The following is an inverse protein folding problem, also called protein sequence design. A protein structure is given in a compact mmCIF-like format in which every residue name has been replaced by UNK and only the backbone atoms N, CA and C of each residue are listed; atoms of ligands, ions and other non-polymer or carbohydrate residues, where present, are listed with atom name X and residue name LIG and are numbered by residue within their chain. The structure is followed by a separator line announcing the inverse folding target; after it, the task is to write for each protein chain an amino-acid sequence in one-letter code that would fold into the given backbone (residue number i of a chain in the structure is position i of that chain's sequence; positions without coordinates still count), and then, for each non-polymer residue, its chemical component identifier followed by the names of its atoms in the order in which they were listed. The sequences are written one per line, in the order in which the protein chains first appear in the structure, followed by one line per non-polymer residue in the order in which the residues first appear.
data_IF_627235457946
#
_entry.id   IF_627235457946
#
_cell.length_a   1.000
_cell.length_b   1.000
_cell.length_c   1.000
_cell.angle_alpha   90.00
_cell.angle_beta   90.00
_cell.angle_gamma   90.00
#
_symmetry.space_group_name_H-M   'P 1'
#
loop_
_entity.id
_entity.type
_entity.pdbx_description
1 polymer ?
#
# COMPACT_ATOMS: atom_id res chain seq x y z
N UNK A 1 -82.66 -7.70 8.49
CA UNK A 1 -82.34 -8.16 7.06
C UNK A 1 -80.61 -8.26 7.54
N UNK A 2 -80.29 -9.19 7.55
CA UNK A 2 -78.85 -9.88 7.45
C UNK A 2 -78.50 -10.05 6.68
N UNK A 3 -77.01 -9.45 5.97
CA UNK A 3 -76.25 -9.48 5.01
C UNK A 3 -74.56 -9.96 5.53
N UNK A 4 -74.18 -10.86 5.56
CA UNK A 4 -73.34 -11.61 5.57
C UNK A 4 -71.94 -11.16 4.93
N UNK A 5 -71.22 -10.83 5.73
CA UNK A 5 -69.03 -10.39 5.34
C UNK A 5 -68.99 -12.18 4.52
N UNK A 6 -68.59 -12.52 3.71
CA UNK A 6 -68.02 -13.68 3.32
C UNK A 6 -66.02 -13.64 3.59
N UNK A 7 -66.25 -14.60 4.06
CA UNK A 7 -64.38 -14.97 4.98
C UNK A 7 -63.89 -15.58 3.76
N UNK A 8 -62.97 -15.06 3.45
CA UNK A 8 -61.92 -15.97 2.18
C UNK A 8 -60.81 -16.58 2.84
N UNK A 9 -60.47 -17.79 2.28
CA UNK A 9 -60.04 -19.27 2.67
C UNK A 9 -58.39 -18.61 2.64
N UNK A 10 -58.14 -18.95 3.59
CA UNK A 10 -56.24 -19.26 3.82
C UNK A 10 -56.11 -19.86 2.79
N UNK A 11 -55.03 -19.80 2.08
CA UNK A 11 -54.07 -20.63 1.00
C UNK A 11 -53.08 -21.70 2.21
N UNK A 12 -52.61 -23.04 1.86
CA UNK A 12 -52.05 -24.05 2.88
C UNK A 12 -50.73 -23.50 2.67
N UNK A 13 -49.82 -23.97 3.71
CA UNK A 13 -48.75 -23.36 4.05
C UNK A 13 -47.33 -24.83 3.49
N UNK A 14 -46.64 -24.33 2.15
CA UNK A 14 -45.67 -25.10 1.55
C UNK A 14 -45.03 -25.94 2.79
N UNK A 15 -44.64 -26.87 2.97
CA UNK A 15 -43.68 -27.80 4.00
C UNK A 15 -42.47 -27.29 3.87
N UNK A 16 -41.54 -27.19 4.90
CA UNK A 16 -40.50 -26.27 5.32
C UNK A 16 -39.59 -27.11 4.22
N UNK A 17 -38.95 -26.38 3.64
CA UNK A 17 -37.35 -26.93 2.70
C UNK A 17 -36.57 -26.90 3.72
N UNK A 18 -36.13 -28.24 4.03
CA UNK A 18 -34.73 -28.77 4.11
C UNK A 18 -33.68 -28.02 4.17
N UNK A 19 -33.12 -27.09 4.76
CA UNK A 19 -31.70 -26.14 4.58
C UNK A 19 -30.61 -27.38 4.52
N UNK A 20 -30.15 -27.58 3.16
CA UNK A 20 -28.90 -28.24 3.31
C UNK A 20 -27.78 -27.02 2.87
N UNK A 21 -27.45 -27.36 4.13
CA UNK A 21 -25.86 -26.86 4.36
C UNK A 21 -24.89 -26.79 3.20
N UNK A 22 -25.12 -26.18 2.47
CA UNK A 22 -23.94 -25.58 1.63
C UNK A 22 -22.41 -25.78 2.36
N UNK A 23 -21.88 -26.64 2.61
CA UNK A 23 -20.44 -26.70 3.32
C UNK A 23 -19.85 -25.56 2.06
N UNK A 24 -19.51 -24.64 2.79
CA UNK A 24 -18.40 -23.64 2.09
C UNK A 24 -17.22 -24.64 2.00
N UNK A 25 -16.49 -24.81 0.92
CA UNK A 25 -15.59 -25.46 0.47
C UNK A 25 -14.28 -24.52 1.11
N UNK A 26 -13.89 -25.26 2.64
CA UNK A 26 -12.93 -24.37 3.24
C UNK A 26 -11.64 -23.95 1.95
N UNK A 27 -12.13 -22.10 1.48
CA UNK A 27 -11.13 -22.44 1.01
C UNK A 27 -9.58 -22.12 1.87
N UNK A 28 -8.70 -23.36 1.47
CA UNK A 28 -7.38 -22.80 2.22
C UNK A 28 -6.83 -21.98 2.41
N UNK A 29 -6.47 -21.39 3.60
CA UNK A 29 -6.06 -19.97 4.13
C UNK A 29 -4.68 -20.23 3.58
N UNK A 30 -4.79 -19.65 2.26
CA UNK A 30 -3.21 -19.36 1.86
C UNK A 30 -2.50 -18.59 3.25
N UNK A 31 -1.36 -18.78 3.07
CA UNK A 31 -0.58 -18.47 4.31
C UNK A 31 -0.90 -16.74 4.31
N UNK A 32 -1.41 -15.65 4.41
CA UNK A 32 -1.55 -14.28 4.31
C UNK A 32 0.04 -13.76 4.39
N UNK A 33 0.77 -12.78 3.36
CA UNK A 33 2.06 -12.16 3.51
C UNK A 33 2.23 -11.87 5.03
N UNK A 34 3.50 -12.76 5.33
CA UNK A 34 4.18 -11.75 6.53
C UNK A 34 3.72 -10.50 6.91
N UNK A 35 4.81 -9.92 5.92
CA UNK A 35 4.45 -8.08 5.59
C UNK A 35 3.07 -7.69 5.61
N UNK A 36 2.00 -8.08 5.49
CA UNK A 36 0.27 -7.59 5.67
C UNK A 36 0.46 -8.17 7.08
N UNK A 37 0.75 -8.16 8.02
CA UNK A 37 0.56 -8.65 9.57
C UNK A 37 1.52 -7.69 10.50
N UNK A 38 1.29 -6.86 11.05
CA UNK A 38 1.69 -5.64 11.72
C UNK A 38 1.86 -5.80 12.98
N UNK A 39 1.57 -6.57 13.32
CA UNK A 39 1.98 -7.09 14.54
C UNK A 39 2.79 -8.13 15.16
N UNK A 40 3.58 -8.54 13.59
CA UNK A 40 4.65 -9.16 13.25
C UNK A 40 5.74 -8.22 13.00
N UNK A 41 6.64 -8.69 14.10
CA UNK A 41 8.24 -8.05 13.72
C UNK A 41 8.77 -8.52 13.00
N UNK A 42 9.16 -8.04 11.98
CA UNK A 42 9.55 -8.44 10.66
C UNK A 42 11.05 -8.92 10.92
N UNK A 43 11.90 -10.51 11.06
CA UNK A 43 12.97 -10.85 11.08
C UNK A 43 13.78 -10.35 9.58
N UNK A 44 15.10 -9.68 10.37
CA UNK A 44 15.87 -9.31 9.19
C UNK A 44 15.84 -10.08 8.01
N UNK A 45 15.77 -11.91 8.38
CA UNK A 45 15.40 -12.34 7.49
C UNK A 45 14.54 -13.60 7.37
N UNK A 46 13.35 -13.39 6.40
CA UNK A 46 12.21 -13.88 6.58
C UNK A 46 12.41 -15.15 6.05
N UNK A 47 12.44 -16.31 6.47
CA UNK A 47 13.04 -17.36 5.46
C UNK A 47 12.17 -17.79 4.10
N UNK A 48 12.62 -18.16 3.24
CA UNK A 48 11.92 -18.03 1.73
C UNK A 48 10.81 -18.52 1.32
N UNK A 49 10.62 -19.74 1.94
CA UNK A 49 9.73 -20.94 1.25
C UNK A 49 8.56 -21.32 1.18
N UNK A 50 7.66 -19.91 1.95
CA UNK A 50 5.98 -20.00 2.19
C UNK A 50 5.31 -19.18 1.42
N UNK A 51 6.03 -17.71 1.39
CA UNK A 51 5.19 -16.12 0.72
C UNK A 51 4.88 -16.74 -0.50
N UNK A 52 3.41 -16.61 -1.17
CA UNK A 52 3.34 -16.83 -2.34
C UNK A 52 3.26 -15.67 -3.09
N UNK A 53 3.48 -14.65 -2.82
CA UNK A 53 3.76 -13.35 -3.09
C UNK A 53 5.29 -12.35 -3.39
N UNK A 54 6.05 -13.15 -2.59
CA UNK A 54 7.72 -12.67 -2.76
C UNK A 54 8.07 -13.99 -3.03
N UNK A 55 9.47 -13.49 -3.77
CA UNK A 55 10.79 -14.53 -3.08
C UNK A 55 11.48 -13.59 -2.52
N UNK A 56 11.39 -13.95 -0.93
CA UNK A 56 12.91 -13.27 -0.13
C UNK A 56 13.68 -13.48 -0.01
N UNK A 57 14.46 -12.76 -1.48
CA UNK A 57 15.69 -13.09 -2.08
C UNK A 57 16.56 -12.59 -0.85
N UNK A 58 17.84 -13.61 -0.71
CA UNK A 58 19.00 -12.87 0.39
C UNK A 58 19.39 -11.59 0.17
N UNK A 59 19.46 -10.92 1.29
CA UNK A 59 20.17 -9.30 -0.06
C UNK A 59 21.78 -8.90 -0.34
N UNK A 60 21.78 -9.25 -0.99
CA UNK A 60 23.22 -9.52 -1.81
C UNK A 60 23.69 -8.32 -1.15
N UNK A 61 25.12 -8.35 -0.94
CA UNK A 61 26.51 -6.81 -0.70
C UNK A 61 26.31 -5.85 -2.31
N UNK A 62 26.34 -4.78 -1.24
CA UNK A 62 26.02 -3.30 -2.22
C UNK A 62 26.81 -3.62 -3.31
N UNK A 63 26.88 -3.21 -4.50
CA UNK A 63 28.04 -3.19 -5.68
C UNK A 63 27.62 -1.73 -5.55
N UNK A 64 26.45 -0.79 -5.30
CA UNK A 64 26.52 0.74 -5.73
C UNK A 64 27.02 1.84 -4.06
N UNK A 65 28.17 2.12 -4.49
CA UNK A 65 28.67 3.02 -2.91
C UNK A 65 28.54 4.04 -3.64
N UNK A 66 28.28 4.94 -4.60
CA UNK A 66 28.10 6.09 -5.35
C UNK A 66 26.72 6.52 -5.65
N UNK A 67 26.24 8.07 -5.27
CA UNK A 67 25.00 8.83 -5.71
C UNK A 67 24.30 7.89 -6.70
N UNK A 68 23.84 7.40 -6.75
CA UNK A 68 22.45 7.24 -8.17
C UNK A 68 21.39 8.57 -8.14
N UNK A 69 21.89 9.14 -9.78
CA UNK A 69 20.93 9.99 -9.41
C UNK A 69 19.43 9.53 -10.11
N UNK A 70 17.97 10.37 -9.53
CA UNK A 70 17.03 10.51 -9.89
C UNK A 70 16.49 11.31 -11.59
N UNK A 71 16.81 10.08 -12.40
CA UNK A 71 16.31 11.02 -13.72
C UNK A 71 14.88 11.05 -14.18
N UNK A 72 14.92 12.38 -14.37
CA UNK A 72 13.23 12.53 -14.67
C UNK A 72 13.44 13.20 -15.99
N UNK A 73 12.48 13.02 -17.26
CA UNK A 73 12.28 13.86 -18.47
C UNK A 73 10.83 13.62 -19.07
N UNK A 74 10.58 14.41 -19.40
CA UNK A 74 8.95 15.32 -19.75
C UNK A 74 8.00 14.39 -18.51
N UNK A 75 8.64 14.76 -17.66
CA UNK A 75 7.83 14.49 -15.97
C UNK A 75 7.19 12.91 -15.87
N UNK A 76 8.25 12.07 -16.46
CA UNK A 76 8.47 10.59 -16.10
C UNK A 76 9.77 10.52 -15.84
N UNK A 77 10.28 9.55 -14.69
CA UNK A 77 11.63 8.96 -14.14
C UNK A 77 12.27 7.76 -15.35
N UNK A 78 12.60 8.10 -15.91
CA UNK A 78 13.52 7.19 -17.30
C UNK A 78 14.65 6.30 -16.25
N UNK A 79 14.73 5.11 -16.60
CA UNK A 79 15.29 4.65 -15.90
C UNK A 79 16.86 4.09 -16.57
N UNK A 80 17.95 3.87 -15.40
CA UNK A 80 19.00 4.05 -15.96
C UNK A 80 19.71 2.00 -15.61
N UNK A 81 20.87 2.34 -16.26
CA UNK A 81 21.67 1.00 -15.76
C UNK A 81 22.10 1.26 -14.03
N UNK A 82 22.07 2.20 -13.61
CA UNK A 82 22.32 2.88 -11.98
C UNK A 82 21.33 2.39 -11.19
N UNK A 83 19.92 2.68 -11.70
CA UNK A 83 18.76 2.91 -10.73
C UNK A 83 18.15 0.99 -10.71
N UNK A 84 18.63 0.44 -11.96
CA UNK A 84 18.23 -1.06 -12.22
C UNK A 84 18.99 -2.06 -10.91
N UNK A 85 20.99 -1.60 -11.63
CA UNK A 85 21.69 -1.89 -10.29
C UNK A 85 20.98 -1.91 -8.89
N UNK A 86 20.64 -0.69 -8.41
CA UNK A 86 20.61 -0.19 -7.18
C UNK A 86 18.78 -0.83 -6.65
N UNK A 87 18.11 -1.12 -7.76
CA UNK A 87 17.01 -2.47 -7.40
C UNK A 87 17.46 -3.47 -6.86
N UNK A 88 18.31 -4.07 -7.70
CA UNK A 88 19.56 -5.83 -7.41
C UNK A 88 20.15 -5.62 -5.86
N UNK A 89 20.78 -4.53 -5.65
CA UNK A 89 21.38 -4.61 -4.21
C UNK A 89 20.27 -4.04 -3.18
N UNK A 90 19.26 -4.08 -3.16
CA UNK A 90 18.35 -4.04 -2.47
C UNK A 90 17.37 -4.67 -2.26
N UNK A 91 18.00 -6.24 -3.04
CA UNK A 91 17.36 -7.25 -2.95
C UNK A 91 16.12 -7.59 -3.97
N UNK A 92 16.25 -6.73 -4.90
CA UNK A 92 15.32 -6.70 -6.15
C UNK A 92 13.85 -6.37 -5.91
N UNK A 93 12.75 -6.84 -6.74
CA UNK A 93 12.00 -6.24 -6.90
C UNK A 93 10.94 -6.87 -5.64
N UNK A 94 10.92 -7.85 -5.56
CA UNK A 94 10.64 -8.48 -4.10
C UNK A 94 10.79 -7.77 -3.21
N UNK A 95 11.60 -7.02 -2.57
CA UNK A 95 12.39 -6.32 -1.42
C UNK A 95 10.83 -5.05 -1.55
N UNK A 96 11.10 -4.53 -2.67
CA UNK A 96 10.09 -3.41 -2.96
C UNK A 96 8.43 -4.11 -2.69
N UNK A 97 8.18 -5.42 -2.82
CA UNK A 97 6.93 -5.31 -2.92
C UNK A 97 6.63 -6.15 -1.28
N UNK A 98 7.73 -6.19 -0.97
CA UNK A 98 7.63 -5.97 0.94
C UNK A 98 7.49 -5.11 1.09
N UNK A 99 7.62 -4.05 0.99
CA UNK A 99 8.03 -2.39 1.55
C UNK A 99 6.48 -2.25 0.97
N UNK A 100 5.88 -2.60 -0.44
CA UNK A 100 4.64 -1.42 -0.39
C UNK A 100 3.55 -2.66 0.12
N UNK A 101 3.56 -3.65 0.71
CA UNK A 101 2.95 -4.65 1.69
C UNK A 101 2.54 -4.42 2.88
N UNK A 102 4.02 -3.90 3.71
CA UNK A 102 4.33 -3.63 5.04
C UNK A 102 3.42 -2.24 5.09
N UNK A 103 3.70 -1.15 4.18
CA UNK A 103 3.35 0.83 3.72
C UNK A 103 1.63 0.48 3.99
N UNK A 104 0.88 -0.57 2.89
CA UNK A 104 -0.62 -0.63 3.10
C UNK A 104 -1.27 -1.43 3.81
N UNK A 105 -0.39 -2.48 4.57
CA UNK A 105 -0.77 -2.95 6.04
C UNK A 105 -1.32 -1.88 7.38
N UNK A 106 0.13 -1.28 7.10
CA UNK A 106 0.05 -0.11 8.45
C UNK A 106 -1.37 1.15 7.81
N UNK A 107 -1.33 1.33 6.32
CA UNK A 107 -1.81 2.37 6.02
C UNK A 107 -3.90 2.16 6.07
N UNK A 108 -3.65 0.63 6.01
CA UNK A 108 -5.35 0.55 6.43
C UNK A 108 -5.87 1.12 7.82
N UNK A 109 -4.86 0.73 8.29
CA UNK A 109 -5.39 1.24 9.86
C UNK A 109 -4.95 3.05 9.80
N UNK A 110 -4.66 3.51 9.39
CA UNK A 110 -4.41 4.80 9.58
C UNK A 110 -5.65 5.44 9.38
N UNK A 111 -6.18 6.93 10.09
CA UNK A 111 -7.81 7.39 9.84
C UNK A 111 -7.79 8.10 8.70
N UNK A 112 -6.35 8.68 8.76
CA UNK A 112 -6.66 9.39 7.38
C UNK A 112 -6.31 9.08 6.27
N UNK A 113 -5.62 7.96 6.26
CA UNK A 113 -5.42 7.85 4.57
C UNK A 113 -6.53 5.88 4.28
N UNK A 114 -6.98 5.59 5.40
CA UNK A 114 -7.79 4.63 4.95
C UNK A 114 -9.04 4.85 4.10
N UNK A 115 -9.83 5.71 4.02
CA UNK A 115 -11.00 6.26 3.54
C UNK A 115 -11.03 6.57 2.21
N UNK A 116 -9.46 6.97 1.98
CA UNK A 116 -9.17 6.71 0.09
C UNK A 116 -8.60 5.48 -0.21
N UNK A 117 -8.52 4.56 0.43
CA UNK A 117 -8.67 3.31 0.04
C UNK A 117 -10.01 2.79 -0.39
N UNK A 118 -10.72 2.80 -1.79
CA UNK A 118 -11.71 1.95 -2.33
C UNK A 118 -12.01 0.47 -2.40
N UNK A 119 -11.14 0.05 -2.66
CA UNK A 119 -10.73 -1.34 -2.90
C UNK A 119 -10.53 -1.88 -1.65
N UNK A 120 -11.45 -3.32 -1.06
CA UNK A 120 -10.87 -4.23 -0.11
C UNK A 120 -10.33 -5.01 -0.52
N UNK A 121 -9.39 -5.10 -1.52
CA UNK A 121 -8.93 -6.76 -1.57
C UNK A 121 -7.15 -6.87 -0.63
N UNK A 122 -7.18 -5.73 -0.13
CA UNK A 122 -5.72 -6.22 1.51
C UNK A 122 -4.72 -5.54 0.47
N UNK A 123 -3.68 -5.64 2.00
CA UNK A 123 -2.77 -4.83 1.40
C UNK A 123 -1.27 -5.50 0.41
N UNK A 124 -1.67 -6.88 0.67
CA UNK A 124 -0.95 -7.52 -0.64
C UNK A 124 -1.14 -7.23 -1.69
N UNK A 125 -2.24 -7.19 -1.91
CA UNK A 125 -2.62 -6.82 -3.57
C UNK A 125 -2.20 -5.27 -3.84
N UNK A 126 -2.85 -4.24 -2.77
CA UNK A 126 -2.36 -2.96 -3.31
C UNK A 126 -0.88 -2.71 -3.26
N UNK A 127 -0.09 -3.45 -2.33
CA UNK A 127 1.33 -3.71 -2.02
C UNK A 127 1.98 -3.99 -3.14
N UNK A 128 1.48 -4.98 -4.06
CA UNK A 128 1.90 -5.23 -5.34
C UNK A 128 1.44 -4.46 -6.44
N UNK A 129 0.49 -3.68 -6.33
CA UNK A 129 0.72 -2.88 -7.57
C UNK A 129 1.46 -1.75 -7.77
N UNK A 130 1.56 -1.16 -5.97
CA UNK A 130 2.34 0.17 -5.85
C UNK A 130 4.23 -0.50 -6.06
N UNK A 131 4.44 -1.78 -5.91
CA UNK A 131 5.46 -2.27 -6.09
C UNK A 131 5.58 -2.52 -7.56
N UNK A 132 5.27 -2.55 -8.86
CA UNK A 132 5.41 -3.09 -10.11
C UNK A 132 5.13 -1.91 -10.43
N UNK A 133 4.37 -0.58 -9.83
CA UNK A 133 4.91 0.89 -10.86
C UNK A 133 6.19 0.76 -10.52
N UNK A 134 6.64 1.07 -9.28
CA UNK A 134 8.23 1.72 -8.30
C UNK A 134 9.33 0.63 -8.96
N UNK A 135 9.01 -0.72 -9.33
CA UNK A 135 10.00 -1.78 -10.26
C UNK A 135 10.00 -0.90 -11.63
N UNK A 136 9.31 -1.23 -12.59
CA UNK A 136 9.24 -0.54 -13.85
C UNK A 136 9.96 1.10 -13.61
N UNK A 137 9.68 1.82 -12.67
CA UNK A 137 11.09 3.29 -12.51
C UNK A 137 12.14 2.93 -12.41
N UNK A 138 12.58 1.87 -11.60
CA UNK A 138 13.96 1.57 -11.54
C UNK A 138 14.72 1.36 -12.45
N UNK A 139 13.43 0.03 -12.96
CA UNK A 139 14.03 -0.78 -14.49
C UNK A 139 14.97 -1.75 -14.03
N UNK A 140 15.49 -3.03 -14.63
CA UNK A 140 16.03 -4.05 -14.61
C UNK A 140 15.69 -5.59 -14.38
N UNK A 141 14.29 -5.47 -14.49
CA UNK A 141 12.82 -6.59 -13.99
C UNK A 141 11.98 -6.73 -15.13
N UNK A 142 11.77 -6.30 -16.31
CA UNK A 142 11.02 -5.95 -17.27
C UNK A 142 10.01 -4.49 -17.31
N UNK A 143 8.53 -5.18 -17.63
CA UNK A 143 7.85 -3.54 -17.19
C UNK A 143 6.69 -4.18 -16.47
N UNK A 144 6.37 -4.51 -14.92
CA UNK A 144 5.59 -5.57 -14.33
C UNK A 144 4.35 -4.63 -14.55
N UNK A 145 4.29 -2.79 -13.89
CA UNK A 145 2.82 -2.59 -14.14
C UNK A 145 2.49 -2.62 -14.97
N UNK A 146 2.71 -2.43 -16.38
CA UNK A 146 2.43 -2.71 -18.13
C UNK A 146 1.73 -3.68 -18.43
N UNK A 147 2.70 -4.86 -17.70
CA UNK A 147 2.08 -6.30 -18.07
C UNK A 147 1.47 -6.65 -17.20
N UNK A 148 0.73 -5.93 -16.01
CA UNK A 148 -0.09 -6.56 -14.94
C UNK A 148 -1.69 -6.31 -15.93
N UNK A 149 -1.48 -5.40 -16.83
CA UNK A 149 -2.66 -4.76 -17.68
C UNK A 149 -3.58 -3.48 -16.73
N UNK A 150 -2.19 -2.80 -16.12
CA UNK A 150 -2.91 -1.69 -15.21
C UNK A 150 -1.97 -0.28 -16.06
N UNK A 151 -1.50 -0.59 -17.80
CA UNK A 151 -1.33 0.52 -18.17
C UNK A 151 -2.12 1.51 -17.82
N UNK A 152 -2.10 2.60 -17.64
CA UNK A 152 -3.05 4.16 -17.75
C UNK A 152 -4.06 3.95 -16.26
N UNK A 153 -3.96 3.10 -15.58
CA UNK A 153 -5.28 3.06 -14.28
C UNK A 153 -4.66 3.66 -13.09
N UNK A 154 -3.52 4.15 -12.96
CA UNK A 154 -2.98 5.17 -12.27
C UNK A 154 -4.01 6.34 -11.75
N UNK A 155 -4.11 7.16 -12.82
CA UNK A 155 -5.27 8.18 -12.44
C UNK A 155 -6.38 8.16 -12.49
N UNK A 156 -7.57 7.22 -12.99
CA UNK A 156 -8.61 6.44 -12.61
C UNK A 156 -8.70 6.00 -11.62
N UNK A 157 -7.33 5.40 -10.95
CA UNK A 157 -7.63 4.96 -9.27
C UNK A 157 -7.35 5.84 -8.41
N UNK A 158 -6.70 7.09 -8.62
CA UNK A 158 -6.74 8.04 -7.75
C UNK A 158 -7.94 9.17 -7.82
N UNK A 159 -8.40 9.30 -8.97
CA UNK A 159 -9.94 9.66 -9.22
C UNK A 159 -10.87 8.81 -8.60
N UNK A 160 -10.96 7.75 -7.86
CA UNK A 160 -12.03 6.86 -7.59
C UNK A 160 -11.54 7.00 -6.18
N UNK A 161 -10.04 7.37 -5.40
CA UNK A 161 -10.11 7.59 -4.25
C UNK A 161 -10.36 8.77 -3.52
N UNK A 162 -10.63 10.20 -5.07
CA UNK A 162 -10.64 11.13 -4.24
C UNK A 162 -12.44 11.19 -3.92
N UNK A 163 -13.10 10.63 -5.20
CA UNK A 163 -14.71 10.44 -4.79
C UNK A 163 -14.68 9.32 -4.13
N UNK A 164 -14.18 8.96 -3.48
CA UNK A 164 -14.23 7.63 -2.50
C UNK A 164 -15.62 7.46 -1.45
N UNK A 165 -16.84 6.96 -1.23
CA UNK A 165 -18.11 6.73 0.05
C UNK A 165 -17.41 6.91 1.69
N UNK A 166 -16.24 6.37 1.47
CA UNK A 166 -15.69 6.38 2.85
C UNK A 166 -15.10 7.55 3.14
N UNK A 167 -15.09 8.58 2.42
CA UNK A 167 -14.17 9.93 2.45
C UNK A 167 -15.67 10.93 3.10
N UNK A 168 -15.82 11.72 4.11
CA UNK A 168 -16.65 12.60 4.74
C UNK A 168 -17.23 13.49 3.56
N UNK A 169 -18.37 13.54 3.74
CA UNK A 169 -19.20 13.88 2.58
C UNK A 169 -18.46 15.80 1.70
N UNK A 170 -18.17 15.98 3.58
CA UNK A 170 -18.00 17.68 3.12
C UNK A 170 -16.43 17.78 2.45
N UNK A 171 -15.25 16.65 2.95
CA UNK A 171 -14.18 16.70 1.54
C UNK A 171 -14.21 15.90 0.11
N UNK A 172 -14.87 15.27 0.22
CA UNK A 172 -15.50 13.88 -1.28
C UNK A 172 -15.22 14.76 -2.19
N UNK A 173 -14.09 14.19 -3.16
CA UNK A 173 -13.78 15.20 -4.34
C UNK A 173 -12.75 15.68 -4.28
N UNK A 174 -12.48 16.47 -3.20
CA UNK A 174 -11.19 16.88 -2.68
C UNK A 174 -9.34 16.44 -3.15
N UNK A 175 -8.13 16.52 -3.79
CA UNK A 175 -7.40 16.39 -4.35
C UNK A 175 -6.37 15.58 -2.39
N UNK A 176 -5.27 14.71 -2.51
CA UNK A 176 -4.68 14.76 -1.57
C UNK A 176 -3.89 15.80 -0.88
N UNK A 177 -4.45 16.47 0.66
CA UNK A 177 -4.07 17.31 1.00
C UNK A 177 -2.19 17.23 1.79
N UNK A 178 -1.97 18.61 2.51
CA UNK A 178 -0.90 18.26 2.91
C UNK A 178 -0.46 17.07 4.03
N UNK A 179 -2.11 17.44 4.77
CA UNK A 179 -1.70 16.57 5.75
C UNK A 179 -1.60 14.87 5.45
N UNK A 180 -2.48 14.75 4.06
CA UNK A 180 -2.52 13.19 3.60
C UNK A 180 -1.33 13.11 3.16
N UNK A 181 -0.42 14.25 2.53
CA UNK A 181 0.82 13.82 1.55
C UNK A 181 1.60 13.22 2.95
N UNK A 182 1.67 14.11 3.85
CA UNK A 182 2.78 13.77 4.66
C UNK A 182 2.40 12.49 5.83
N UNK A 183 1.23 12.10 6.27
CA UNK A 183 1.31 10.87 6.89
C UNK A 183 1.54 10.02 5.88
N UNK A 184 0.84 9.82 4.42
CA UNK A 184 1.15 8.43 3.43
C UNK A 184 2.86 8.83 3.77
N UNK A 185 4.04 9.72 3.67
CA UNK A 185 5.07 9.57 3.43
C UNK A 185 5.93 8.96 4.75
N UNK A 186 5.40 9.07 5.87
CA UNK A 186 5.79 9.09 7.29
C UNK A 186 5.83 7.58 7.52
N UNK A 187 4.52 7.28 6.84
CA UNK A 187 3.99 5.41 6.95
C UNK A 187 5.01 4.90 6.20
N UNK A 188 4.54 5.29 4.90
CA UNK A 188 5.71 4.54 3.38
C UNK A 188 7.51 4.98 3.82
N UNK A 189 8.16 5.46 4.53
CA UNK A 189 9.42 5.46 5.02
C UNK A 189 9.31 5.04 6.66
N UNK A 190 8.72 4.84 7.35
CA UNK A 190 8.48 3.76 8.19
C UNK A 190 8.34 2.18 7.74
N UNK A 191 7.78 1.98 6.91
CA UNK A 191 7.80 0.56 6.49
C UNK A 191 8.79 0.14 5.29
N UNK A 192 9.28 1.38 4.77
CA UNK A 192 10.51 1.00 4.40
C UNK A 192 12.17 0.57 5.48
N UNK A 193 11.99 0.92 6.53
CA UNK A 193 12.60 0.95 7.63
C UNK A 193 12.91 -0.60 8.30
N UNK A 194 11.39 -1.03 8.08
CA UNK A 194 11.08 -2.19 8.54
C UNK A 194 11.43 -3.30 7.58
N UNK A 195 11.23 -2.79 6.29
CA UNK A 195 12.11 -3.93 5.44
C UNK A 195 13.56 -3.49 5.45
N UNK A 196 14.09 -3.02 6.48
CA UNK A 196 15.66 -2.85 6.17
C UNK A 196 16.38 -1.72 5.18
N UNK A 197 15.42 -1.16 3.95
CA UNK A 197 15.87 -0.86 3.23
C UNK A 197 16.71 0.52 3.41
N UNK A 198 16.51 1.40 4.68
CA UNK A 198 16.92 2.14 5.33
C UNK A 198 18.53 2.07 5.48
N UNK A 199 19.37 0.96 5.47
CA UNK A 199 20.29 0.24 5.85
C UNK A 199 21.12 0.87 4.76
N UNK A 200 20.46 0.52 3.37
CA UNK A 200 21.30 0.67 2.21
C UNK A 200 21.11 2.24 2.09
N UNK A 201 22.16 3.16 2.39
CA UNK A 201 22.68 4.43 2.22
C UNK A 201 22.50 5.03 1.29
N UNK A 202 22.98 4.21 -0.26
CA UNK A 202 22.76 4.92 -1.83
C UNK A 202 21.39 4.76 -2.33
N UNK A 203 20.28 3.72 -1.91
CA UNK A 203 19.54 3.45 -1.90
C UNK A 203 18.16 4.49 -1.26
N UNK A 204 18.40 4.56 0.48
CA UNK A 204 17.44 5.46 0.89
C UNK A 204 17.59 6.83 0.52
N UNK A 205 18.94 7.22 -0.10
CA UNK A 205 19.00 9.06 -0.40
C UNK A 205 17.99 8.95 -2.24
N UNK A 206 18.42 7.74 -2.67
CA UNK A 206 17.43 7.60 -4.57
C UNK A 206 16.23 7.49 -3.81
N UNK A 207 15.49 6.65 -2.71
CA UNK A 207 14.15 6.87 -2.40
C UNK A 207 13.38 7.86 -2.18
N UNK A 208 14.55 8.35 -0.94
CA UNK A 208 13.55 9.77 -0.59
C UNK A 208 13.46 10.74 -1.70
N UNK A 209 14.45 11.31 -2.47
CA UNK A 209 14.17 11.96 -3.64
C UNK A 209 13.12 11.33 -4.72
N UNK A 210 13.20 10.09 -4.72
CA UNK A 210 11.75 9.44 -6.01
C UNK A 210 10.37 9.74 -5.27
N UNK A 211 10.70 9.57 -4.12
CA UNK A 211 9.36 9.59 -2.99
C UNK A 211 8.69 11.35 -3.01
N UNK A 212 10.03 12.07 -2.76
CA UNK A 212 10.17 13.52 -3.23
C UNK A 212 9.41 14.09 -4.37
N UNK A 213 9.66 13.32 -5.62
CA UNK A 213 9.40 13.83 -6.54
C UNK A 213 7.89 13.74 -6.95
N UNK A 214 7.01 12.31 -6.60
CA UNK A 214 6.27 11.92 -6.67
C UNK A 214 5.06 12.16 -6.23
N UNK A 215 5.38 12.84 -4.59
CA UNK A 215 4.74 13.46 -3.86
C UNK A 215 4.08 15.14 -4.15
N UNK A 216 4.87 15.50 -5.27
CA UNK A 216 4.91 16.85 -5.78
C UNK A 216 3.29 16.79 -7.01
N UNK A 217 3.24 15.53 -7.52
CA UNK A 217 2.13 15.05 -8.47
C UNK A 217 0.57 15.56 -7.35
N UNK A 218 0.53 15.15 -6.53
CA UNK A 218 -0.38 15.24 -5.52
C UNK A 218 -0.48 16.99 -4.41
N UNK A 219 0.53 16.60 -3.72
CA UNK A 219 0.80 18.12 -3.09
C UNK A 219 2.42 19.07 -3.07
N UNK A 220 2.16 20.20 -3.92
CA UNK A 220 3.42 20.52 -3.93
C UNK A 220 4.16 21.04 -2.86
N UNK A 221 3.48 21.32 -2.04
CA UNK A 221 3.85 21.96 -0.67
C UNK A 221 4.49 21.03 0.26
N UNK A 222 4.04 19.48 0.16
CA UNK A 222 4.97 18.18 0.96
C UNK A 222 6.25 18.10 0.80
N UNK A 223 6.94 18.44 -0.73
CA UNK A 223 8.46 18.11 -1.42
C UNK A 223 9.18 18.72 -0.84
N UNK A 224 8.99 19.85 0.47
CA UNK A 224 9.90 20.07 1.64
C UNK A 224 10.04 19.60 2.72
N UNK A 225 9.18 18.55 3.19
CA UNK A 225 8.49 17.29 4.19
C UNK A 225 9.62 16.31 4.16
N UNK A 226 9.47 15.74 2.88
CA UNK A 226 10.57 14.23 2.40
C UNK A 226 11.56 13.78 3.63
N UNK A 227 12.46 14.80 3.60
CA UNK A 227 13.86 14.89 4.47
C UNK A 227 13.00 14.73 5.77
N UNK A 228 12.35 15.47 6.15
CA UNK A 228 11.47 15.37 7.88
C UNK A 228 10.78 14.00 8.31
N UNK A 229 9.77 13.86 7.07
CA UNK A 229 9.02 12.89 7.22
C UNK A 229 9.82 11.10 7.10
N UNK A 230 10.66 11.27 6.60
CA UNK A 230 11.73 10.05 6.61
C UNK A 230 12.47 10.04 7.76
N UNK A 231 13.00 11.24 8.35
CA UNK A 231 13.39 11.58 10.25
C UNK A 231 12.51 10.82 10.96
N UNK A 232 11.47 11.51 10.98
CA UNK A 232 9.87 11.29 11.96
C UNK A 232 10.10 9.78 11.36
N UNK A 233 10.20 9.15 10.98
CA UNK A 233 10.03 7.53 10.79
C UNK A 233 11.14 6.97 11.53
N UNK A 234 12.46 7.52 12.00
CA UNK A 234 13.13 6.99 12.57
C UNK A 234 13.22 6.88 14.05
N UNK A 235 12.16 7.43 14.68
CA UNK A 235 12.25 8.36 15.78
C UNK A 235 10.92 7.14 16.70
N UNK A 236 11.70 6.11 17.61
CA UNK A 236 10.82 4.82 18.04
C UNK A 236 9.25 5.75 18.95
N UNK A 237 10.06 6.89 19.45
CA UNK A 237 8.14 7.66 20.40
C UNK A 237 7.59 8.46 19.40
N UNK A 238 7.90 8.45 18.26
CA UNK A 238 7.02 8.75 16.96
C UNK A 238 5.79 7.72 16.86
N UNK A 239 7.03 6.82 16.67
CA UNK A 239 6.09 5.60 16.26
C UNK A 239 4.97 5.18 17.44
N UNK A 240 5.69 5.00 18.24
CA UNK A 240 5.11 4.50 19.86
C UNK A 240 3.34 5.80 19.87
N UNK A 241 3.86 7.01 19.51
CA UNK A 241 2.79 8.40 19.82
C UNK A 241 1.61 7.74 18.84
N UNK A 242 2.02 7.36 17.64
CA UNK A 242 1.07 7.20 16.18
C UNK A 242 0.08 6.58 16.58
N UNK A 243 1.27 5.01 17.20
CA UNK A 243 -0.11 3.58 17.79
C UNK A 243 -1.09 3.89 18.61
N UNK A 244 -0.59 4.69 20.03
CA UNK A 244 -1.28 5.06 21.29
C UNK A 244 -2.23 6.28 20.83
N UNK A 245 -2.23 7.35 19.53
CA UNK A 245 -3.03 7.80 19.12
C UNK A 245 -4.20 7.07 18.03
N UNK A 246 -4.75 5.70 18.25
CA UNK A 246 -5.42 5.25 17.17
C UNK A 246 -4.92 5.09 15.76
N UNK A 247 -3.71 4.77 15.08
CA UNK A 247 -3.26 5.47 13.98
C UNK A 247 -3.28 6.85 13.67
N UNK A 248 -3.19 7.91 14.17
CA UNK A 248 -3.61 9.24 13.95
C UNK A 248 -1.84 10.16 13.98
N UNK A 249 -1.35 10.66 13.55
CA UNK A 249 -0.37 11.66 13.80
C UNK A 249 -1.01 13.25 14.44
N UNK A 250 -1.45 13.67 15.33
CA UNK A 250 -1.52 14.82 15.61
C UNK A 250 -0.57 15.93 15.40
N UNK A 251 0.65 15.75 15.33
CA UNK A 251 1.84 16.46 14.52
C UNK A 251 2.13 16.87 13.36
N UNK A 252 1.17 16.09 12.48
CA UNK A 252 0.90 16.41 10.89
C UNK A 252 -0.09 17.37 10.79
N UNK A 253 0.32 18.82 10.13
CA UNK A 253 -0.13 20.52 9.40
C UNK A 253 0.03 19.73 8.19
#
# INVERSE_FOLDING_TARGET
MTTTLTKDPTPPVAPAKSSTTIQEAAVSSAAECPFANVDVALPMHVASDSCPFHAHAVRQSPALWSDVPVVIRSLTFQTTPASAQLLRDVGGGDTIRELCTRFYARAFLDKQLKPFFFEEDGATAHGQRLADWIIQKMGGEGQPWTDSGRWGLRQVSHAKAWVSEKRDPSVRGDHFNLTDARTWMRIHFWAARECGLADHAVFWRWYTRFLQHFIAIYERRAVRFAQDDAAWSAVPDNLARYLENDHRMPDVI
#
